data_IF_973437666675
#
_entry.id   IF_973437666675
#
_cell.length_a   1.000
_cell.length_b   1.000
_cell.length_c   1.000
_cell.angle_alpha   90.00
_cell.angle_beta   90.00
_cell.angle_gamma   90.00
#
_symmetry.space_group_name_H-M   'P 1'
#
loop_
_entity.id
_entity.type
_entity.pdbx_description
1 polymer ?
#
# COMPACT_ATOMS: atom_id res chain seq x y z
N UNK A 1 16.14 0.49 -23.55
CA UNK A 1 15.92 1.44 -22.49
C UNK A 1 14.23 1.34 -22.54
N UNK A 2 13.48 1.30 -23.37
CA UNK A 2 12.08 2.00 -23.50
C UNK A 2 11.35 0.45 -22.80
N UNK A 3 11.93 -0.55 -23.15
CA UNK A 3 11.02 -2.35 -22.61
C UNK A 3 11.57 -2.10 -21.04
N UNK A 4 13.04 -1.99 -20.21
CA UNK A 4 12.80 -1.86 -19.20
C UNK A 4 11.97 -0.34 -18.54
N UNK A 5 11.37 0.56 -19.17
CA UNK A 5 10.67 1.68 -18.97
C UNK A 5 9.36 1.08 -18.97
N UNK A 6 8.61 0.37 -19.76
CA UNK A 6 7.44 -0.16 -20.28
C UNK A 6 7.47 -1.08 -18.57
N UNK A 7 7.94 -1.65 -18.25
CA UNK A 7 7.77 -2.27 -17.29
C UNK A 7 7.66 -1.94 -16.05
N UNK A 8 8.31 -1.29 -15.47
CA UNK A 8 8.87 -0.06 -14.55
C UNK A 8 7.34 0.59 -14.85
N UNK A 9 6.88 1.49 -15.19
CA UNK A 9 5.89 1.51 -16.04
C UNK A 9 4.31 0.88 -15.22
N UNK A 10 4.38 -0.23 -15.79
CA UNK A 10 3.80 -1.48 -15.48
C UNK A 10 3.74 -2.14 -14.20
N UNK A 11 4.53 -2.31 -13.41
CA UNK A 11 4.88 -2.31 -12.06
C UNK A 11 4.32 -1.29 -11.57
N UNK A 12 4.60 -0.15 -11.79
CA UNK A 12 3.98 1.55 -10.83
C UNK A 12 2.46 1.39 -10.85
N UNK A 13 2.09 0.99 -11.84
CA UNK A 13 0.68 1.35 -12.04
C UNK A 13 -0.04 -0.28 -11.21
N UNK A 14 0.39 -1.37 -11.38
CA UNK A 14 -0.11 -2.32 -10.67
C UNK A 14 -0.46 -2.28 -8.80
N UNK A 15 1.20 -1.70 -8.48
CA UNK A 15 1.07 -1.59 -7.17
C UNK A 15 0.27 -0.39 -6.82
N UNK A 16 0.52 0.44 -7.52
CA UNK A 16 -0.57 1.50 -7.13
C UNK A 16 -1.98 1.14 -6.77
N UNK A 17 -2.56 0.12 -8.03
CA UNK A 17 -3.95 -0.03 -7.67
C UNK A 17 -4.19 -1.21 -6.25
N UNK A 18 -2.92 -2.23 -7.05
CA UNK A 18 -3.05 -2.97 -5.36
C UNK A 18 -3.08 -2.24 -3.84
N UNK A 19 -2.06 -1.18 -3.65
CA UNK A 19 -2.08 -0.36 -2.81
C UNK A 19 -3.55 0.29 -2.57
N UNK A 20 -3.99 0.70 -3.28
CA UNK A 20 -5.14 0.81 -2.91
C UNK A 20 -6.03 0.16 -2.67
N UNK A 21 -6.28 -0.77 -3.21
CA UNK A 21 -7.33 -2.08 -2.40
C UNK A 21 -7.01 -2.39 -1.49
N UNK A 22 -5.30 -2.33 -0.80
CA UNK A 22 -5.16 -3.14 0.47
C UNK A 22 -5.39 -1.90 1.52
N UNK A 23 -5.29 -0.58 0.91
CA UNK A 23 -5.44 0.73 2.13
C UNK A 23 -7.07 0.60 2.04
N UNK A 24 -8.22 0.27 1.12
CA UNK A 24 -9.42 0.53 1.25
C UNK A 24 -9.66 -0.72 2.17
N UNK A 25 -8.90 -2.06 2.23
CA UNK A 25 -9.97 -2.71 3.12
C UNK A 25 -9.12 -2.54 4.52
N UNK A 26 -8.47 -1.86 4.64
CA UNK A 26 -8.19 -1.74 5.96
C UNK A 26 -9.29 -0.78 6.83
N UNK A 27 -10.16 0.08 5.83
CA UNK A 27 -11.15 0.94 6.08
C UNK A 27 -12.90 0.25 6.52
N UNK A 28 -12.63 -1.02 6.04
CA UNK A 28 -14.20 -1.31 6.21
C UNK A 28 -14.58 -1.69 7.55
N UNK A 29 -13.34 -1.57 8.67
CA UNK A 29 -13.75 -1.99 10.33
C UNK A 29 -13.92 -1.10 11.64
N UNK A 30 -13.49 0.92 10.52
CA UNK A 30 -13.39 1.62 11.84
C UNK A 30 -14.46 2.74 11.70
N UNK A 31 -15.59 2.22 10.82
CA UNK A 31 -16.55 3.53 10.39
C UNK A 31 -17.94 3.91 11.44
N UNK A 32 -17.36 2.98 12.40
CA UNK A 32 -18.89 3.23 13.16
C UNK A 32 -19.31 4.41 14.53
N UNK A 33 -20.42 4.95 13.88
CA UNK A 33 -20.31 6.46 15.16
C UNK A 33 -20.16 5.61 16.24
N UNK A 34 -20.33 4.10 17.01
CA UNK A 34 -19.54 3.98 18.34
C UNK A 34 -17.96 3.79 18.49
N UNK A 35 -17.31 3.86 17.52
CA UNK A 35 -15.84 3.89 17.59
C UNK A 35 -15.33 5.38 17.95
N UNK A 36 -16.34 6.41 16.86
CA UNK A 36 -15.99 7.58 17.65
C UNK A 36 -16.13 8.50 18.39
N UNK A 37 -17.30 7.71 19.13
CA UNK A 37 -18.19 8.13 20.45
C UNK A 37 -17.67 7.41 21.46
N UNK A 38 -16.48 6.56 21.61
CA UNK A 38 -15.81 6.33 22.58
C UNK A 38 -16.79 4.58 23.15
N UNK A 39 -16.69 3.74 22.10
CA UNK A 39 -17.22 2.42 21.88
C UNK A 39 -16.84 1.86 22.87
N UNK A 40 -16.65 1.25 23.92
CA UNK A 40 -16.62 0.12 24.68
C UNK A 40 -15.42 -0.06 25.79
N UNK A 41 -15.37 0.24 26.88
CA UNK A 41 -14.46 0.07 27.92
C UNK A 41 -13.60 -1.34 27.71
N UNK A 42 -15.00 -2.26 27.35
CA UNK A 42 -14.74 -3.37 27.55
C UNK A 42 -14.97 -4.55 26.74
N UNK A 43 -14.58 -4.39 25.55
CA UNK A 43 -14.46 -5.25 24.05
C UNK A 43 -13.43 -5.47 23.15
N UNK A 44 -12.27 -4.93 23.38
CA UNK A 44 -11.25 -5.02 22.29
C UNK A 44 -10.54 -6.43 22.45
N UNK A 45 -10.74 -7.36 23.29
CA UNK A 45 -9.85 -8.85 23.43
C UNK A 45 -10.55 -9.95 22.66
N UNK A 46 -10.86 -9.64 21.66
CA UNK A 46 -11.34 -11.09 20.79
C UNK A 46 -11.43 -10.79 18.98
N UNK A 47 -11.12 -9.93 18.54
CA UNK A 47 -11.06 -9.66 17.31
C UNK A 47 -10.02 -9.62 16.03
N UNK A 48 -9.37 -10.33 15.69
CA UNK A 48 -8.81 -10.82 14.63
C UNK A 48 -7.10 -10.25 14.38
N UNK A 49 -6.58 -9.98 15.54
CA UNK A 49 -5.14 -9.34 15.72
C UNK A 49 -4.28 -10.49 14.29
N UNK A 50 -4.01 -11.18 14.00
CA UNK A 50 -3.23 -11.61 12.89
C UNK A 50 -3.40 -11.31 11.75
N UNK A 51 -4.78 -11.65 11.18
CA UNK A 51 -4.90 -10.99 9.75
C UNK A 51 -4.65 -9.76 9.62
N UNK A 52 -5.07 -8.70 10.87
CA UNK A 52 -4.63 -7.11 10.31
C UNK A 52 -3.42 -6.98 10.46
N UNK A 53 -2.39 -7.56 11.17
CA UNK A 53 -1.32 -7.51 11.67
C UNK A 53 -0.65 -8.25 10.47
N UNK A 54 -1.09 -8.99 9.73
CA UNK A 54 -0.58 -9.28 8.55
C UNK A 54 -0.91 -8.66 7.06
N UNK A 55 -2.12 -8.24 7.32
CA UNK A 55 -2.56 -7.27 6.01
C UNK A 55 -1.69 -5.78 6.16
N UNK A 56 -1.61 -5.45 7.50
CA UNK A 56 -0.37 -4.34 7.69
C UNK A 56 1.00 -4.61 7.26
N UNK A 57 1.37 -5.69 7.31
CA UNK A 57 2.78 -6.49 7.22
C UNK A 57 2.86 -6.08 5.29
N UNK A 58 2.07 -6.75 4.94
CA UNK A 58 2.04 -6.72 3.06
C UNK A 58 1.80 -5.10 2.62
N UNK A 59 1.19 -4.72 3.21
CA UNK A 59 0.91 -3.05 2.63
C UNK A 59 2.03 -2.08 2.92
N UNK A 60 2.54 -2.31 4.08
CA UNK A 60 3.86 -1.22 4.46
C UNK A 60 4.97 -2.04 3.40
N UNK A 61 5.01 -3.61 3.22
CA UNK A 61 6.03 -4.06 2.03
C UNK A 61 5.73 -3.68 0.66
N UNK A 62 4.39 -3.87 -0.26
CA UNK A 62 3.90 -3.36 -1.19
C UNK A 62 4.27 -1.78 -1.21
N UNK A 63 3.89 -1.04 -0.21
CA UNK A 63 3.93 0.64 0.00
C UNK A 63 6.09 0.96 -0.41
N UNK A 64 6.62 0.01 0.73
CA UNK A 64 8.22 -0.06 0.35
C UNK A 64 8.40 -0.09 -1.28
N UNK A 65 8.20 -1.43 -1.68
CA UNK A 65 8.54 -1.85 -3.28
C UNK A 65 7.94 -0.80 -4.46
N UNK A 66 6.51 0.00 -3.86
CA UNK A 66 5.91 1.09 -4.99
C UNK A 66 7.15 1.92 -5.28
N UNK A 67 7.27 2.57 -3.61
CA UNK A 67 8.16 3.85 -3.03
C UNK A 67 9.75 3.42 -4.14
N UNK A 68 10.51 2.43 -4.00
CA UNK A 68 11.38 1.67 -5.39
C UNK A 68 11.63 2.29 -6.29
N UNK A 69 10.32 1.68 -7.30
CA UNK A 69 9.57 1.71 -8.12
C UNK A 69 9.68 2.97 -8.85
N UNK A 70 9.07 4.17 -7.93
CA UNK A 70 9.10 5.59 -8.40
C UNK A 70 10.38 5.74 -8.60
N UNK A 71 11.39 5.72 -7.18
CA UNK A 71 13.02 6.27 -7.48
C UNK A 71 13.84 5.59 -8.81
N UNK A 72 13.59 4.45 -8.83
CA UNK A 72 13.67 3.56 -10.04
C UNK A 72 13.84 4.40 -11.57
N UNK A 73 12.42 4.58 -11.67
CA UNK A 73 11.50 5.61 -12.55
C UNK A 73 12.60 6.82 -12.84
N UNK A 74 12.11 7.43 -11.65
CA UNK A 74 13.46 8.95 -11.66
C UNK A 74 14.82 8.83 -11.88
N UNK A 75 15.38 8.28 -11.62
CA UNK A 75 17.17 7.95 -11.82
C UNK A 75 16.63 7.35 -12.97
N UNK A 76 15.95 6.55 -14.11
CA UNK A 76 16.31 5.75 -15.14
C UNK A 76 15.82 7.19 -16.22
N UNK A 77 14.41 8.10 -15.97
CA UNK A 77 14.29 9.60 -16.79
C UNK A 77 15.28 10.12 -16.56
N UNK A 78 16.12 10.61 -15.50
CA UNK A 78 17.59 11.40 -15.22
C UNK A 78 18.57 11.01 -15.65
N UNK A 79 18.90 9.25 -15.90
CA UNK A 79 20.18 9.40 -16.42
C UNK A 79 19.99 8.87 -17.88
N UNK A 80 19.09 8.09 -18.14
CA UNK A 80 18.97 7.88 -19.28
C UNK A 80 18.21 8.50 -20.18
N UNK A 81 17.11 9.15 -20.01
CA UNK A 81 16.56 10.11 -20.79
C UNK A 81 17.55 10.81 -21.86
N UNK A 82 19.37 10.75 -21.36
CA UNK A 82 19.87 11.26 -22.79
C UNK A 82 21.09 10.46 -23.13
N UNK A 83 20.00 10.02 -24.35
CA UNK A 83 20.11 10.14 -25.63
C UNK A 83 19.44 9.13 -26.91
#
# INVERSE_FOLDING_TARGET
MEIIRIILLVLLGITSLLLTLLILLHKGRGGGMSDMFGGGMTSSMGSSGVAERNLNRFTVALGLAWGVVIVALGLLQRFAGES
#
